data_IF_553199684771
#
_entry.id   IF_553199684771
#
_cell.length_a   1.000
_cell.length_b   1.000
_cell.length_c   1.000
_cell.angle_alpha   90.00
_cell.angle_beta   90.00
_cell.angle_gamma   90.00
#
_symmetry.space_group_name_H-M   'P 1'
#
loop_
_entity.id
_entity.type
_entity.pdbx_description
1 polymer ?
#
# COMPACT_ATOMS: atom_id res chain seq x y z
N UNK A 1 -9.30 10.49 39.84
CA UNK A 1 -8.66 9.85 38.66
C UNK A 1 -7.02 10.81 38.66
N UNK A 2 -6.18 9.93 38.57
CA UNK A 2 -4.56 10.74 38.39
C UNK A 2 -4.20 11.53 37.11
N UNK A 3 -4.48 13.19 37.19
CA UNK A 3 -4.03 13.59 36.11
C UNK A 3 -2.57 13.73 35.64
N UNK A 4 -1.87 12.71 36.65
CA UNK A 4 -0.02 12.86 35.75
C UNK A 4 -0.09 11.44 35.31
N UNK A 5 -0.64 10.64 35.76
CA UNK A 5 -1.17 9.24 35.32
C UNK A 5 -1.28 9.50 33.93
N UNK A 6 -2.66 10.38 33.67
CA UNK A 6 -3.10 10.45 32.52
C UNK A 6 -2.40 10.57 31.05
N UNK A 7 -1.60 12.08 31.56
CA UNK A 7 -0.95 12.69 30.78
C UNK A 7 0.68 11.92 30.26
N UNK A 8 0.43 10.93 30.84
CA UNK A 8 1.59 9.66 31.35
C UNK A 8 2.79 10.37 31.44
N UNK A 9 2.99 11.65 32.11
CA UNK A 9 4.29 12.45 32.36
C UNK A 9 4.80 11.64 33.77
N UNK A 10 3.50 10.90 34.86
CA UNK A 10 4.35 9.94 35.71
C UNK A 10 4.80 8.24 35.36
N UNK A 11 5.16 8.14 34.14
CA UNK A 11 5.17 6.98 33.75
C UNK A 11 6.63 7.16 32.96
N UNK A 12 6.89 8.46 32.24
CA UNK A 12 7.78 8.70 31.78
C UNK A 12 8.90 9.07 32.85
N UNK A 13 8.61 9.39 34.24
CA UNK A 13 9.50 10.06 35.17
C UNK A 13 10.04 8.37 35.71
N UNK A 14 8.83 7.67 36.09
CA UNK A 14 9.46 6.25 36.55
C UNK A 14 10.22 5.51 35.40
N UNK A 15 10.08 5.74 34.32
CA UNK A 15 10.95 5.03 33.52
C UNK A 15 12.50 5.56 33.74
N UNK A 16 12.55 6.76 33.53
CA UNK A 16 13.61 7.19 33.72
C UNK A 16 14.55 7.40 34.97
N UNK A 17 13.76 7.23 35.86
CA UNK A 17 14.07 6.66 37.67
C UNK A 17 14.88 5.01 37.36
N UNK A 18 14.65 4.34 36.16
CA UNK A 18 15.05 2.97 36.72
C UNK A 18 13.82 2.43 37.52
N UNK A 19 12.49 2.81 38.18
CA UNK A 19 11.53 1.89 39.18
C UNK A 19 11.10 1.02 38.08
N UNK A 20 10.35 -0.09 37.93
CA UNK A 20 9.79 -1.28 37.26
C UNK A 20 8.31 -0.98 37.67
N UNK A 21 7.76 -0.31 36.34
CA UNK A 21 6.18 -0.42 36.89
C UNK A 21 5.28 -1.25 37.64
N UNK A 22 4.60 -1.26 38.40
CA UNK A 22 3.58 -1.87 38.72
C UNK A 22 2.69 -2.36 37.82
N UNK A 23 2.18 -3.71 37.58
CA UNK A 23 1.29 -3.77 37.28
C UNK A 23 -0.38 -3.04 37.89
N UNK A 24 -0.84 -2.61 36.68
CA UNK A 24 -2.14 -1.75 37.03
C UNK A 24 -2.98 -2.58 37.05
N UNK A 25 -3.58 -2.23 38.56
CA UNK A 25 -4.96 -3.53 38.54
C UNK A 25 -6.18 -3.40 37.75
N UNK A 26 -6.90 -4.25 36.81
CA UNK A 26 -7.43 -3.85 36.57
C UNK A 26 -9.28 -3.52 37.01
N UNK A 27 -9.25 -2.66 36.59
CA UNK A 27 -10.70 -1.81 37.50
C UNK A 27 -11.75 -1.55 36.14
N UNK A 28 -13.12 -1.32 36.45
CA UNK A 28 -14.12 -1.37 35.99
C UNK A 28 -15.13 0.06 36.46
N UNK A 29 -14.57 0.87 36.50
CA UNK A 29 -15.63 1.99 37.49
C UNK A 29 -16.68 2.25 36.87
N UNK A 30 -17.71 3.07 37.32
CA UNK A 30 -18.93 3.17 36.61
C UNK A 30 -19.48 2.90 34.77
N UNK A 31 -19.10 3.48 34.02
CA UNK A 31 -19.48 3.81 32.86
C UNK A 31 -19.01 2.61 32.23
N UNK A 32 -17.31 2.35 32.37
CA UNK A 32 -17.14 0.81 32.23
C UNK A 32 -17.90 -0.49 32.36
N UNK A 33 -19.04 -0.34 33.08
CA UNK A 33 -20.27 -1.32 33.21
C UNK A 33 -21.03 -1.87 32.66
N UNK A 34 -21.45 -0.81 32.11
CA UNK A 34 -22.41 -0.50 31.12
C UNK A 34 -21.54 -0.60 29.20
N UNK A 35 -20.62 -0.24 29.04
CA UNK A 35 -20.12 -0.55 27.49
C UNK A 35 -18.13 -0.53 27.78
N UNK A 36 -17.39 -1.43 27.08
CA UNK A 36 -15.84 -1.38 26.99
C UNK A 36 -15.45 -0.15 27.31
N UNK A 37 -15.50 0.68 25.73
CA UNK A 37 -15.44 1.86 25.51
C UNK A 37 -15.80 3.60 25.60
N UNK A 38 -16.31 3.73 27.10
CA UNK A 38 -17.57 4.34 27.09
C UNK A 38 -17.04 6.12 26.25
N UNK A 39 -15.45 6.65 26.41
CA UNK A 39 -14.96 7.59 26.01
C UNK A 39 -14.58 7.51 24.68
N UNK A 40 -15.15 6.17 23.59
CA UNK A 40 -15.02 5.65 22.59
C UNK A 40 -16.24 6.10 21.72
N UNK A 41 -17.24 5.84 22.85
CA UNK A 41 -18.77 6.10 22.25
C UNK A 41 -19.17 7.69 22.12
N UNK A 42 -18.39 8.39 23.63
CA UNK A 42 -18.58 9.71 23.44
C UNK A 42 -18.25 10.40 22.36
N UNK A 43 -17.04 9.90 21.77
CA UNK A 43 -16.49 10.76 20.79
C UNK A 43 -17.30 10.41 19.08
N UNK A 44 -17.98 9.08 19.39
CA UNK A 44 -18.94 8.89 18.08
C UNK A 44 -20.23 9.58 18.41
N UNK A 45 -20.82 9.55 19.56
CA UNK A 45 -22.16 10.27 19.64
C UNK A 45 -21.57 12.17 19.14
N UNK A 46 -20.41 12.79 19.84
CA UNK A 46 -20.08 13.77 19.74
C UNK A 46 -20.01 14.12 17.86
N UNK A 47 -19.24 13.20 17.59
CA UNK A 47 -18.86 13.36 15.78
C UNK A 47 -20.47 13.67 14.79
N UNK A 48 -21.13 12.73 15.38
CA UNK A 48 -22.12 12.52 14.93
C UNK A 48 -23.78 13.57 15.91
N UNK A 49 -22.86 13.94 16.38
CA UNK A 49 -24.32 15.02 17.18
C UNK A 49 -24.65 16.49 16.77
N UNK A 50 -23.77 16.75 15.34
CA UNK A 50 -23.58 18.01 14.54
C UNK A 50 -25.47 18.49 13.94
N UNK A 51 -25.81 19.24 14.52
CA UNK A 51 -27.09 19.82 13.83
C UNK A 51 -27.78 19.93 12.66
N UNK A 52 -26.39 20.53 11.64
CA UNK A 52 -26.29 20.39 10.29
C UNK A 52 -25.27 19.90 9.84
N UNK A 53 -25.46 18.59 9.72
CA UNK A 53 -24.55 17.82 8.70
C UNK A 53 -23.56 18.54 7.49
N UNK A 54 -22.73 19.09 7.33
CA UNK A 54 -22.04 19.67 6.19
C UNK A 54 -21.26 18.17 5.48
N UNK A 55 -21.14 18.07 4.12
CA UNK A 55 -20.18 17.28 4.01
C UNK A 55 -19.11 17.06 4.23
N UNK A 56 -18.33 17.89 4.32
CA UNK A 56 -17.08 17.75 5.34
C UNK A 56 -17.27 17.42 6.79
N UNK A 57 -18.05 17.69 7.15
CA UNK A 57 -18.36 16.97 8.76
C UNK A 57 -18.86 15.55 8.52
N UNK A 58 -19.54 15.19 7.66
CA UNK A 58 -20.08 14.13 7.33
C UNK A 58 -19.15 13.11 7.22
N UNK A 59 -17.60 13.26 5.95
CA UNK A 59 -16.52 12.88 5.88
C UNK A 59 -15.51 12.74 7.27
N UNK A 60 -15.12 13.31 7.66
CA UNK A 60 -14.56 13.50 8.93
C UNK A 60 -15.01 12.46 9.88
N UNK A 61 -16.29 12.61 10.03
CA UNK A 61 -17.41 11.61 11.07
C UNK A 61 -17.27 10.18 10.49
N UNK A 62 -17.05 9.73 9.27
CA UNK A 62 -17.40 8.78 8.62
C UNK A 62 -15.71 8.31 9.46
N UNK A 63 -14.67 8.68 8.29
CA UNK A 63 -13.48 8.61 8.86
C UNK A 63 -12.64 8.75 10.10
N UNK A 64 -13.53 9.78 11.38
CA UNK A 64 -13.32 8.95 12.58
C UNK A 64 -13.76 8.01 13.57
N UNK A 65 -15.22 7.83 12.76
CA UNK A 65 -15.78 6.58 13.08
C UNK A 65 -14.86 5.14 12.97
N UNK A 66 -14.17 5.39 11.40
CA UNK A 66 -13.67 3.81 11.02
C UNK A 66 -12.36 4.23 11.97
N UNK A 67 -11.66 5.48 11.92
CA UNK A 67 -10.23 4.94 12.92
C UNK A 67 -10.51 4.43 14.08
N UNK A 68 -11.69 4.78 15.32
CA UNK A 68 -12.12 4.74 16.56
C UNK A 68 -12.38 2.95 16.48
N UNK A 69 -13.10 2.56 15.58
CA UNK A 69 -13.44 1.66 15.19
C UNK A 69 -12.33 0.47 14.94
N UNK A 70 -11.07 0.57 13.93
CA UNK A 70 -10.13 0.25 13.94
C UNK A 70 -9.12 0.26 14.95
N UNK A 71 -9.07 1.45 15.98
CA UNK A 71 -8.23 1.80 17.48
C UNK A 71 -9.15 0.66 18.37
N UNK A 72 -10.18 0.26 18.79
CA UNK A 72 -10.90 -0.43 19.42
C UNK A 72 -10.33 -1.81 19.31
N UNK A 73 -10.36 -2.29 17.88
CA UNK A 73 -9.80 -3.95 17.76
C UNK A 73 -8.47 -3.90 18.12
N UNK A 74 -7.86 -3.47 18.47
CA UNK A 74 -6.10 -3.22 18.50
C UNK A 74 -5.84 -3.01 20.45
N UNK A 75 -6.71 -1.98 20.99
CA UNK A 75 -7.16 -1.70 22.46
C UNK A 75 -7.47 -3.50 23.22
N UNK A 76 -8.85 -3.71 22.74
CA UNK A 76 -8.86 -4.94 22.75
C UNK A 76 -7.78 -5.95 22.58
N UNK A 77 -7.18 -6.38 21.98
CA UNK A 77 -6.42 -7.45 21.34
C UNK A 77 -4.93 -7.41 22.90
N UNK A 78 -4.52 -5.70 23.03
CA UNK A 78 -3.61 -5.73 24.18
C UNK A 78 -4.31 -5.63 25.03
N UNK A 79 -5.09 -5.63 25.95
CA UNK A 79 -6.18 -5.56 26.87
C UNK A 79 -6.17 -7.42 26.73
N UNK A 80 -6.38 -8.00 25.98
CA UNK A 80 -6.53 -9.40 26.26
C UNK A 80 -5.18 -10.08 26.17
N UNK A 81 -4.01 -9.44 25.49
CA UNK A 81 -2.93 -9.85 26.17
C UNK A 81 -1.92 -9.54 27.70
N UNK A 82 -2.12 -7.94 28.32
CA UNK A 82 -2.43 -7.21 29.29
C UNK A 82 -3.10 -8.23 30.63
N UNK A 83 -3.84 -8.40 30.84
CA UNK A 83 -5.11 -9.31 31.53
C UNK A 83 -5.64 -10.49 30.96
N UNK A 84 -5.50 -10.90 30.36
CA UNK A 84 -5.85 -12.53 30.39
C UNK A 84 -7.48 -12.89 30.44
N UNK A 85 -7.41 -13.75 31.18
CA UNK A 85 -8.43 -14.54 31.71
C UNK A 85 -9.60 -13.34 32.22
N UNK A 86 -9.03 -12.43 33.27
CA UNK A 86 -10.02 -11.15 33.67
C UNK A 86 -10.43 -10.05 32.56
N UNK A 87 -10.10 -10.18 31.64
CA UNK A 87 -10.13 -9.47 30.64
C UNK A 87 -11.61 -9.85 29.97
N UNK A 88 -11.24 -11.48 29.31
CA UNK A 88 -12.16 -12.10 28.54
C UNK A 88 -13.27 -12.56 29.29
N UNK A 89 -13.19 -12.44 31.18
CA UNK A 89 -14.72 -12.67 31.51
C UNK A 89 -15.62 -11.47 31.54
N UNK A 90 -14.70 -10.35 31.11
CA UNK A 90 -15.36 -9.00 31.37
C UNK A 90 -16.09 -8.52 29.70
N UNK A 91 -15.35 -8.94 28.89
CA UNK A 91 -15.61 -9.14 27.34
C UNK A 91 -17.29 -9.76 27.09
N UNK A 92 -17.44 -10.86 27.98
CA UNK A 92 -18.33 -11.63 28.11
C UNK A 92 -19.10 -10.81 28.19
N UNK A 93 -19.84 -10.06 29.46
CA UNK A 93 -20.65 -9.75 30.31
C UNK A 93 -20.85 -8.10 29.78
N UNK A 94 -20.27 -7.49 29.22
CA UNK A 94 -20.25 -6.43 28.73
C UNK A 94 -19.97 -5.58 27.42
N UNK A 95 -21.16 -5.06 26.87
CA UNK A 95 -21.12 -4.88 25.10
C UNK A 95 -20.00 -3.78 24.78
N UNK A 96 -19.60 -3.95 23.49
CA UNK A 96 -18.12 -3.20 23.24
C UNK A 96 -18.61 -1.59 23.01
N UNK A 97 -19.96 -1.22 22.67
CA UNK A 97 -20.15 0.61 22.15
C UNK A 97 -21.52 0.52 22.49
N UNK A 98 -22.43 -0.59 21.98
CA UNK A 98 -24.12 0.23 21.76
C UNK A 98 -24.71 -0.97 23.48
N UNK A 99 -25.15 -0.03 24.40
CA UNK A 99 -25.64 -0.77 25.31
C UNK A 99 -26.80 -2.34 25.46
N UNK A 100 -27.31 -1.91 24.38
CA UNK A 100 -28.85 -3.10 23.75
C UNK A 100 -28.19 -3.99 23.20
N UNK A 101 -26.76 -4.10 22.89
CA UNK A 101 -26.45 -5.24 21.59
C UNK A 101 -25.92 -6.73 22.41
N UNK A 102 -26.62 -7.17 22.57
CA UNK A 102 -26.32 -8.67 23.31
C UNK A 102 -27.43 -8.89 24.11
N UNK A 103 -27.93 -10.09 23.52
CA UNK A 103 -28.68 -11.58 24.54
C UNK A 103 -27.43 -12.53 24.62
N UNK A 104 -27.18 -13.28 26.04
CA UNK A 104 -25.96 -13.75 26.51
C UNK A 104 -26.67 -15.26 26.47
N UNK A 105 -25.57 -15.83 25.95
CA UNK A 105 -25.47 -17.87 27.34
C UNK A 105 -24.70 -17.85 27.90
N UNK A 106 -25.47 -18.30 29.58
CA UNK A 106 -24.39 -18.29 30.81
C UNK A 106 -23.67 -19.26 30.29
N UNK A 107 -22.24 -19.74 30.25
CA UNK A 107 -21.53 -21.20 31.06
C UNK A 107 -21.02 -20.72 31.83
N UNK A 108 -21.00 -21.36 33.20
CA UNK A 108 -20.26 -21.05 34.15
C UNK A 108 -19.15 -21.00 34.69
N UNK A 109 -18.64 -20.15 35.31
CA UNK A 109 -17.47 -19.88 35.87
C UNK A 109 -17.06 -20.46 37.03
N UNK A 110 -16.07 -21.59 37.95
CA UNK A 110 -15.35 -22.04 38.68
C UNK A 110 -14.43 -21.00 39.15
N UNK A 111 -14.44 -20.83 40.10
CA UNK A 111 -13.42 -19.70 41.16
C UNK A 111 -11.65 -20.10 40.73
N UNK A 112 -10.69 -19.39 40.18
CA UNK A 112 -9.35 -18.96 40.40
C UNK A 112 -8.52 -20.10 41.23
N UNK A 113 -7.83 -20.70 40.40
CA UNK A 113 -6.68 -21.50 40.80
C UNK A 113 -5.58 -21.52 40.17
N UNK A 114 -4.51 -20.71 41.16
CA UNK A 114 -2.79 -20.41 40.38
C UNK A 114 -2.44 -22.37 40.35
N UNK A 115 -1.96 -22.43 39.11
CA UNK A 115 -1.00 -23.20 38.77
C UNK A 115 -0.36 -23.28 37.60
N UNK A 116 0.92 -23.54 38.19
CA UNK A 116 2.09 -23.84 37.07
C UNK A 116 2.15 -24.76 37.10
N UNK A 117 2.52 -25.44 35.60
CA UNK A 117 2.83 -26.78 35.10
C UNK A 117 1.84 -27.72 34.32
N UNK A 118 2.62 -27.89 32.99
CA UNK A 118 2.81 -29.13 31.82
C UNK A 118 1.19 -29.98 31.91
N UNK A 119 1.84 -30.01 30.39
CA UNK A 119 1.76 -31.51 29.25
C UNK A 119 1.50 -31.14 27.92
N UNK A 120 2.51 -30.72 27.25
CA UNK A 120 2.81 -30.72 25.89
C UNK A 120 2.81 -32.42 25.22
N UNK A 121 1.73 -32.78 24.69
CA UNK A 121 1.90 -34.35 23.86
C UNK A 121 2.68 -33.81 22.56
N UNK A 122 3.52 -35.28 22.50
CA UNK A 122 4.36 -35.06 21.68
C UNK A 122 4.55 -35.17 20.11
N UNK A 123 3.18 -35.97 19.52
CA UNK A 123 2.84 -36.27 18.11
C UNK A 123 2.03 -35.67 16.76
N UNK A 124 1.27 -34.37 17.77
CA UNK A 124 1.09 -33.27 16.90
C UNK A 124 2.39 -31.99 15.91
N UNK A 125 3.52 -32.28 16.25
CA UNK A 125 4.01 -31.46 16.27
C UNK A 125 5.39 -31.54 14.79
N UNK A 126 5.30 -33.14 15.16
CA UNK A 126 6.41 -33.51 13.36
C UNK A 126 5.15 -33.08 12.26
N UNK A 127 4.13 -33.59 12.11
CA UNK A 127 3.26 -32.91 10.91
C UNK A 127 3.10 -31.59 10.24
N UNK A 128 3.00 -31.07 11.45
CA UNK A 128 2.74 -29.37 11.48
C UNK A 128 4.51 -28.54 11.50
N UNK A 129 5.27 -29.63 11.45
CA UNK A 129 6.74 -28.73 11.35
C UNK A 129 6.97 -28.68 9.81
N UNK A 130 6.66 -29.95 9.12
CA UNK A 130 7.26 -30.29 7.75
C UNK A 130 6.35 -29.01 7.24
N UNK A 131 4.98 -28.96 6.80
CA UNK A 131 4.44 -27.89 6.32
C UNK A 131 4.13 -26.76 6.55
N UNK A 132 4.21 -26.07 8.44
CA UNK A 132 4.88 -25.10 8.69
C UNK A 132 6.48 -24.44 8.42
N UNK A 133 7.18 -25.25 8.34
CA UNK A 133 8.68 -25.24 7.86
C UNK A 133 8.69 -24.74 6.24
N UNK A 134 8.09 -25.32 5.22
CA UNK A 134 7.96 -25.02 4.35
C UNK A 134 7.01 -23.36 3.71
N UNK A 135 5.75 -23.50 4.84
CA UNK A 135 5.29 -21.93 5.16
C UNK A 135 5.78 -21.09 5.60
N UNK A 136 7.22 -20.82 6.09
CA UNK A 136 7.66 -20.19 6.87
C UNK A 136 8.38 -18.62 6.93
N UNK A 137 8.64 -18.62 5.36
CA UNK A 137 9.59 -17.41 5.04
C UNK A 137 8.77 -16.59 4.55
N UNK A 138 6.95 -16.10 4.58
CA UNK A 138 6.40 -15.40 3.90
C UNK A 138 5.37 -14.89 4.85
N UNK A 139 5.77 -13.34 5.40
CA UNK A 139 4.40 -13.08 6.69
C UNK A 139 3.33 -12.73 6.25
N UNK A 140 2.12 -12.80 6.19
CA UNK A 140 1.14 -13.04 6.18
C UNK A 140 0.72 -11.73 6.40
N UNK A 141 0.36 -10.86 5.54
CA UNK A 141 -0.30 -8.87 5.37
C UNK A 141 -1.14 -9.07 6.61
N UNK A 142 -0.84 -8.58 7.56
CA UNK A 142 -1.92 -7.55 8.08
C UNK A 142 -2.88 -6.77 7.64
N UNK A 143 -4.14 -7.40 8.06
CA UNK A 143 -5.15 -7.11 7.37
C UNK A 143 -5.83 -5.53 6.89
N UNK A 144 -5.62 -4.70 7.62
CA UNK A 144 -5.11 -3.31 7.75
C UNK A 144 -4.57 -2.98 6.45
N UNK A 145 -3.07 -3.38 6.55
CA UNK A 145 -2.54 -2.97 5.11
C UNK A 145 -2.97 -3.52 3.79
N UNK A 146 -3.68 -4.35 3.88
CA UNK A 146 -4.34 -5.40 2.89
C UNK A 146 -5.37 -4.45 2.23
N UNK A 147 -6.41 -3.74 3.52
CA UNK A 147 -7.40 -2.68 2.88
C UNK A 147 -6.94 -1.90 2.35
N UNK A 148 -5.82 -0.94 2.66
CA UNK A 148 -5.19 -0.26 2.13
C UNK A 148 -5.10 -0.19 1.00
N UNK A 149 -4.33 -1.14 0.35
CA UNK A 149 -3.70 -1.87 -1.05
C UNK A 149 -5.26 -2.03 -1.79
N UNK A 150 -6.23 -2.77 -1.50
CA UNK A 150 -7.78 -2.46 -1.52
C UNK A 150 -8.13 -1.64 -2.10
N UNK A 151 -7.94 -0.86 -0.97
CA UNK A 151 -8.44 1.38 -1.57
C UNK A 151 -7.55 2.14 -2.11
N UNK A 152 -6.42 1.46 -2.53
CA UNK A 152 -5.44 2.19 -3.28
C UNK A 152 -6.13 1.54 -4.91
N UNK A 153 -5.88 0.00 -5.15
CA UNK A 153 -6.33 -0.51 -6.43
C UNK A 153 -7.75 -0.23 -7.05
N UNK A 154 -8.64 0.06 -5.87
CA UNK A 154 -10.06 0.69 -6.39
C UNK A 154 -9.93 1.67 -6.76
N UNK A 155 -8.99 2.69 -6.23
CA UNK A 155 -8.93 4.30 -6.77
C UNK A 155 -8.42 3.93 -7.91
N UNK A 156 -7.44 3.65 -7.80
CA UNK A 156 -6.60 3.56 -9.71
C UNK A 156 -7.57 2.99 -10.53
N UNK A 157 -8.28 1.77 -10.05
CA UNK A 157 -9.39 1.26 -11.27
C UNK A 157 -10.29 2.22 -11.56
N UNK A 158 -11.00 2.76 -10.55
CA UNK A 158 -11.67 4.21 -10.97
C UNK A 158 -11.26 4.98 -11.70
N UNK A 159 -10.05 6.04 -11.12
CA UNK A 159 -9.39 6.25 -12.50
C UNK A 159 -9.86 6.17 -13.79
N UNK A 160 -8.44 5.25 -13.61
CA UNK A 160 -8.32 4.26 -14.90
C UNK A 160 -9.50 4.06 -15.95
N UNK A 161 -10.45 3.67 -15.54
CA UNK A 161 -11.95 3.07 -16.22
C UNK A 161 -12.67 5.00 -16.64
N UNK A 162 -12.37 5.92 -15.90
CA UNK A 162 -12.74 6.49 -16.14
C UNK A 162 -12.11 7.76 -17.48
N UNK A 163 -10.71 7.88 -17.28
CA UNK A 163 -9.56 7.87 -18.49
C UNK A 163 -9.91 7.42 -19.58
N UNK A 164 -9.64 5.82 -19.03
CA UNK A 164 -9.52 4.51 -20.75
C UNK A 164 -11.19 5.18 -21.38
N UNK A 165 -12.42 5.30 -20.86
CA UNK A 165 -13.56 4.93 -21.61
C UNK A 165 -13.97 6.54 -21.88
N UNK A 166 -13.94 7.38 -21.09
CA UNK A 166 -14.50 8.75 -20.87
C UNK A 166 -13.58 9.55 -21.39
N UNK A 167 -12.24 9.70 -22.11
CA UNK A 167 -11.35 10.54 -22.29
C UNK A 167 -11.75 12.21 -22.50
N UNK A 168 -13.13 12.23 -23.06
CA UNK A 168 -13.26 13.53 -23.37
C UNK A 168 -14.32 14.45 -22.71
N UNK A 169 -14.22 13.45 -21.03
CA UNK A 169 -15.47 14.29 -20.33
C UNK A 169 -14.07 14.51 -18.96
N UNK A 170 -13.31 14.80 -19.25
CA UNK A 170 -12.57 14.58 -17.89
C UNK A 170 -12.46 16.44 -16.90
N UNK A 171 -12.89 17.01 -17.75
CA UNK A 171 -13.59 18.44 -17.16
C UNK A 171 -14.65 17.58 -15.94
N UNK A 172 -15.90 17.06 -16.26
CA UNK A 172 -16.45 16.35 -15.38
C UNK A 172 -16.22 15.83 -14.52
N UNK A 173 -15.86 14.35 -14.98
CA UNK A 173 -15.62 12.92 -14.32
C UNK A 173 -13.85 13.26 -13.82
N UNK A 174 -13.68 13.79 -13.92
CA UNK A 174 -12.17 13.52 -13.47
C UNK A 174 -11.46 14.77 -12.64
N UNK A 175 -10.24 15.46 -12.30
CA UNK A 175 -9.93 16.08 -11.39
C UNK A 175 -9.42 17.45 -11.93
N UNK A 176 -9.11 17.23 -13.55
CA UNK A 176 -8.72 18.40 -14.22
C UNK A 176 -9.14 18.11 -15.46
N UNK A 177 -9.51 19.02 -16.46
CA UNK A 177 -9.45 18.92 -17.77
C UNK A 177 -8.12 18.33 -18.65
N UNK A 178 -8.27 17.43 -19.14
CA UNK A 178 -6.99 16.73 -19.95
C UNK A 178 -7.37 16.34 -21.07
N UNK A 179 -6.81 17.26 -21.88
CA UNK A 179 -6.69 17.25 -23.87
C UNK A 179 -4.97 16.99 -24.27
N UNK A 180 -5.03 16.84 -25.23
CA UNK A 180 -6.09 16.11 -26.06
C UNK A 180 -6.47 14.52 -25.68
N UNK A 181 -7.34 13.91 -26.36
CA UNK A 181 -7.58 12.63 -25.17
C UNK A 181 -6.80 11.26 -25.14
N UNK A 182 -5.62 11.69 -26.21
CA UNK A 182 -4.47 10.67 -25.70
C UNK A 182 -3.81 10.79 -24.50
N UNK A 183 -3.74 11.98 -23.85
CA UNK A 183 -2.44 12.27 -22.67
C UNK A 183 -4.14 11.51 -21.64
N UNK A 184 -5.34 11.66 -21.90
CA UNK A 184 -6.37 11.05 -20.88
C UNK A 184 -6.28 9.29 -20.65
N UNK A 185 -5.64 8.62 -21.88
CA UNK A 185 -5.92 7.06 -22.36
C UNK A 185 -4.45 7.22 -21.70
N UNK A 186 -3.04 7.34 -21.99
CA UNK A 186 -2.18 7.15 -21.31
C UNK A 186 -2.16 7.14 -19.99
N UNK A 187 -2.78 7.95 -19.42
CA UNK A 187 -2.66 8.64 -17.81
C UNK A 187 -3.55 6.81 -17.55
N UNK A 188 -4.35 6.86 -18.45
CA UNK A 188 -5.92 6.07 -17.92
C UNK A 188 -5.03 4.31 -17.95
N UNK A 189 -4.42 4.01 -18.79
CA UNK A 189 -3.08 3.25 -18.99
C UNK A 189 -2.17 2.59 -16.84
N UNK A 190 -1.88 4.04 -17.31
CA UNK A 190 -1.03 3.90 -15.71
C UNK A 190 -1.48 3.53 -14.76
N UNK A 191 -2.88 4.17 -14.77
CA UNK A 191 -3.95 3.84 -13.10
C UNK A 191 -4.35 2.15 -13.93
N UNK A 192 -4.30 1.62 -14.56
CA UNK A 192 -5.18 0.77 -14.86
C UNK A 192 -3.92 -0.42 -14.46
N UNK A 193 -2.67 -0.12 -15.04
CA UNK A 193 -1.63 -0.83 -14.63
C UNK A 193 -1.35 -1.44 -13.15
N UNK A 194 -0.96 0.19 -12.08
CA UNK A 194 -1.28 -0.39 -11.10
C UNK A 194 -2.66 -0.55 -10.38
N UNK A 195 -3.38 -0.18 -10.91
CA UNK A 195 -4.62 -0.95 -9.90
C UNK A 195 -4.56 -2.32 -10.07
N UNK A 196 -4.17 -2.86 -11.16
CA UNK A 196 -4.31 -4.59 -11.52
C UNK A 196 -2.96 -4.94 -10.41
N UNK A 197 -1.42 -4.66 -10.77
CA UNK A 197 -0.32 -4.75 -9.98
C UNK A 197 -0.73 -4.66 -8.24
N UNK A 198 -1.20 -3.83 -7.96
CA UNK A 198 -1.76 -3.60 -6.60
C UNK A 198 -3.00 -4.45 -6.01
N UNK A 199 -3.78 -4.69 -7.26
CA UNK A 199 -4.89 -5.53 -6.74
C UNK A 199 -4.29 -7.09 -6.70
N UNK A 200 -3.81 -7.36 -7.64
CA UNK A 200 -2.81 -8.81 -7.15
C UNK A 200 -2.19 -8.88 -6.06
N UNK A 201 -1.68 -8.36 -5.58
CA UNK A 201 -0.39 -8.25 -4.84
C UNK A 201 -1.58 -8.27 -3.29
N UNK A 202 -2.35 -7.13 -3.18
CA UNK A 202 -3.16 -6.99 -1.90
C UNK A 202 -4.32 -8.59 -2.17
N UNK A 203 -4.36 -9.35 -3.17
CA UNK A 203 -5.02 -10.67 -3.36
C UNK A 203 -4.32 -11.86 -2.41
N UNK A 204 -3.21 -11.75 -3.11
CA UNK A 204 -1.87 -12.65 -2.34
C UNK A 204 -2.02 -12.14 -0.87
N UNK A 205 -1.85 -11.40 -0.39
CA UNK A 205 -2.12 -11.17 0.95
C UNK A 205 -0.63 -11.59 1.85
N UNK A 206 0.69 -11.27 0.77
CA UNK A 206 1.43 -11.46 1.73
C UNK A 206 2.44 -10.14 1.69
N UNK A 207 3.23 -10.06 2.66
CA UNK A 207 3.93 -9.02 2.44
C UNK A 207 5.01 -8.35 1.84
N UNK A 208 6.33 -9.66 1.87
CA UNK A 208 7.03 -9.64 0.94
C UNK A 208 7.21 -9.77 -0.34
N UNK A 209 5.95 -9.69 -1.21
CA UNK A 209 5.84 -9.24 -2.39
C UNK A 209 5.67 -7.94 -3.00
N UNK A 210 4.55 -7.12 -1.59
CA UNK A 210 4.53 -6.27 -2.32
C UNK A 210 5.13 -4.99 -1.31
N UNK A 211 6.07 -5.32 -0.67
CA UNK A 211 7.06 -4.46 -0.15
C UNK A 211 7.75 -3.26 -1.26
N UNK A 212 8.09 -3.84 -2.00
CA UNK A 212 8.85 -3.14 -3.75
C UNK A 212 8.18 -1.87 -3.97
N UNK A 213 6.33 -1.82 -3.42
CA UNK A 213 5.57 -1.12 -3.87
C UNK A 213 5.88 0.50 -3.22
N UNK A 214 6.39 0.37 -1.61
CA UNK A 214 6.51 1.31 -1.22
C UNK A 214 7.63 2.75 -1.80
N UNK A 215 8.72 2.25 -2.57
CA UNK A 215 9.81 3.20 -2.61
C UNK A 215 8.84 3.37 -3.84
N UNK A 216 8.43 3.12 -5.04
CA UNK A 216 7.24 3.11 -6.04
C UNK A 216 5.86 4.35 -5.54
N UNK A 217 4.96 3.75 -4.72
CA UNK A 217 4.19 4.56 -4.31
C UNK A 217 4.56 6.20 -3.57
N UNK A 218 5.52 6.06 -2.96
CA UNK A 218 6.27 7.40 -2.36
C UNK A 218 6.26 7.92 -3.10
N UNK A 219 7.79 7.51 -4.24
CA UNK A 219 7.74 8.45 -5.23
C UNK A 219 6.77 8.93 -6.18
N UNK A 220 5.98 8.51 -6.46
CA UNK A 220 4.33 8.47 -7.23
C UNK A 220 3.87 9.88 -6.74
N UNK A 221 3.93 9.47 -5.33
CA UNK A 221 3.05 10.10 -4.28
C UNK A 221 3.17 11.67 -4.31
N UNK A 222 4.54 11.63 -3.86
CA UNK A 222 5.32 12.64 -3.47
C UNK A 222 5.42 13.98 -4.93
N UNK A 223 5.68 13.64 -5.67
CA UNK A 223 6.37 14.31 -6.94
C UNK A 223 4.78 14.55 -7.91
N UNK A 224 3.98 13.57 -7.85
CA UNK A 224 2.45 13.89 -8.53
C UNK A 224 1.67 15.41 -7.07
N UNK A 225 2.12 14.84 -5.93
CA UNK A 225 1.84 16.21 -4.83
C UNK A 225 2.32 17.18 -4.96
N UNK A 226 3.23 17.52 -5.38
CA UNK A 226 4.52 18.58 -5.90
C UNK A 226 3.88 18.93 -7.10
N UNK A 227 3.91 18.38 -8.26
CA UNK A 227 3.33 18.91 -8.57
C UNK A 227 1.89 19.61 -9.22
N UNK A 228 1.18 18.51 -8.19
CA UNK A 228 -0.08 19.39 -8.07
C UNK A 228 -0.06 20.90 -7.27
N UNK A 229 0.45 20.64 -6.31
CA UNK A 229 1.06 22.03 -5.48
C UNK A 229 0.99 23.39 -6.70
N UNK A 230 1.77 22.81 -7.65
CA UNK A 230 2.30 23.79 -8.61
C UNK A 230 1.60 24.45 -9.70
N UNK A 231 0.38 23.31 -10.02
CA UNK A 231 -0.44 23.97 -10.88
C UNK A 231 -2.03 23.80 -10.47
N UNK A 232 -2.33 24.26 -9.00
CA UNK A 232 -3.57 24.45 -8.22
C UNK A 232 -4.53 25.25 -9.35
N UNK A 233 -4.12 25.70 -10.10
CA UNK A 233 -4.99 26.75 -10.81
C UNK A 233 -5.50 25.68 -11.96
N UNK A 234 -5.39 24.56 -12.45
CA UNK A 234 -5.37 23.85 -13.16
C UNK A 234 -6.73 22.89 -12.79
N UNK A 235 -6.36 22.52 -11.64
CA UNK A 235 -7.29 21.47 -10.76
C UNK A 235 -8.87 22.68 -10.35
N UNK A 236 -10.04 21.55 -10.51
CA UNK A 236 -11.10 21.59 -10.40
C UNK A 236 -10.95 22.24 -8.42
N UNK A 237 -11.32 23.42 -7.91
CA UNK A 237 -11.74 23.61 -6.76
C UNK A 237 -12.58 22.97 -5.45
N UNK A 238 -12.12 22.78 -4.62
CA UNK A 238 -13.10 22.15 -3.33
C UNK A 238 -12.89 20.92 -3.61
N UNK A 239 -14.03 20.31 -2.87
CA UNK A 239 -13.34 18.89 -2.66
C UNK A 239 -12.69 17.67 -3.51
N UNK A 240 -12.44 17.97 -5.15
CA UNK A 240 -11.99 17.30 -5.99
C UNK A 240 -10.18 17.37 -5.76
N UNK A 241 -9.98 18.59 -5.57
CA UNK A 241 -8.51 19.06 -5.24
C UNK A 241 -8.15 18.67 -4.22
N UNK A 242 -9.44 18.74 -3.09
CA UNK A 242 -9.42 18.19 -1.30
C UNK A 242 -9.07 16.50 -1.27
N UNK A 243 -9.54 15.77 -2.42
CA UNK A 243 -9.41 14.14 -2.49
C UNK A 243 -7.85 13.73 -3.23
N UNK A 244 -7.77 14.89 -4.38
CA UNK A 244 -6.66 13.88 -5.04
C UNK A 244 -5.36 14.26 -4.00
N UNK A 245 -5.35 15.53 -3.34
CA UNK A 245 -3.75 15.55 -2.70
C UNK A 245 -4.40 14.82 -1.38
N UNK A 246 -5.21 14.69 -1.15
CA UNK A 246 -5.13 13.26 -0.06
C UNK A 246 -5.03 12.22 -0.10
N UNK A 247 -5.03 11.58 -1.26
CA UNK A 247 -4.67 10.82 -1.74
C UNK A 247 -3.40 10.51 -2.19
N UNK A 248 -2.79 11.30 -2.77
CA UNK A 248 -0.97 11.57 -3.08
C UNK A 248 -0.54 12.39 -1.86
N UNK A 249 -0.70 12.63 -0.70
CA UNK A 249 0.35 13.03 0.63
C UNK A 249 -0.27 12.21 1.18
N UNK A 250 -1.44 11.54 1.78
CA UNK A 250 -1.50 10.20 2.72
C UNK A 250 -1.47 8.95 2.07
N UNK A 251 -1.43 8.37 0.81
CA UNK A 251 -1.38 6.97 0.97
C UNK A 251 0.21 6.77 0.56
N UNK A 252 1.38 7.75 0.43
CA UNK A 252 2.64 7.71 0.55
C UNK A 252 3.06 7.59 1.81
N UNK A 253 2.60 8.85 2.73
CA UNK A 253 2.38 8.34 3.87
C UNK A 253 2.59 7.22 5.01
N UNK A 254 1.45 7.05 4.41
CA UNK A 254 0.54 5.48 5.51
C UNK A 254 1.74 4.40 4.52
N UNK A 255 1.66 4.16 3.35
CA UNK A 255 3.01 3.33 2.39
C UNK A 255 4.48 3.34 3.69
N UNK A 256 4.71 4.29 4.41
CA UNK A 256 6.05 4.37 4.82
C UNK A 256 5.90 3.85 6.08
N UNK A 257 4.72 4.42 6.63
CA UNK A 257 3.75 3.69 8.04
C UNK A 257 3.98 2.21 7.98
N UNK A 258 3.32 1.38 7.37
CA UNK A 258 3.02 0.34 6.49
C UNK A 258 4.45 -0.51 6.86
N UNK A 259 5.52 0.23 5.70
CA UNK A 259 6.69 -0.18 5.65
C UNK A 259 7.22 -0.97 7.64
N UNK A 260 7.15 0.18 8.01
CA UNK A 260 7.70 0.00 9.46
C UNK A 260 7.08 -0.72 10.03
N UNK A 261 5.98 -0.79 9.86
CA UNK A 261 5.26 -1.51 11.19
C UNK A 261 5.50 -3.35 10.77
N UNK A 262 5.03 -3.32 9.27
CA UNK A 262 5.53 -4.77 8.89
C UNK A 262 7.07 -5.14 9.18
N UNK A 263 7.84 -4.66 8.42
CA UNK A 263 9.26 -4.44 8.83
C UNK A 263 9.30 -5.10 10.49
N UNK A 264 8.61 -4.45 11.17
CA UNK A 264 8.78 -4.31 12.79
C UNK A 264 8.12 -6.14 13.24
N UNK A 265 7.11 -6.22 12.21
CA UNK A 265 6.33 -8.08 12.21
C UNK A 265 7.20 -8.98 12.01
N UNK A 266 8.12 -8.76 11.85
CA UNK A 266 9.59 -9.44 11.46
C UNK A 266 9.60 -10.33 10.00
N UNK A 267 8.82 -9.13 9.38
CA UNK A 267 8.79 -9.44 7.61
C UNK A 267 10.23 -10.24 7.02
N UNK A 268 10.37 -10.95 6.74
CA UNK A 268 11.58 -11.91 5.70
C UNK A 268 12.59 -11.00 5.37
N UNK A 269 13.74 -11.45 4.76
CA UNK A 269 14.51 -11.24 3.81
C UNK A 269 15.25 -12.06 3.04
N UNK A 270 14.46 -13.50 3.69
CA UNK A 270 15.11 -14.41 3.01
C UNK A 270 15.14 -14.57 1.32
N UNK A 271 16.13 -14.98 0.89
CA UNK A 271 16.36 -15.18 -0.52
C UNK A 271 15.66 -16.61 -0.88
N UNK A 272 14.64 -17.12 -2.21
CA UNK A 272 14.57 -18.21 -2.50
C UNK A 272 14.80 -18.38 -4.38
N UNK A 273 14.76 -17.06 -5.01
CA UNK A 273 14.85 -16.74 -6.11
C UNK A 273 16.09 -15.75 -6.58
N UNK A 274 17.14 -16.12 -6.35
CA UNK A 274 18.56 -14.93 -6.23
C UNK A 274 18.16 -14.27 -7.91
N UNK A 275 18.25 -12.91 -7.81
CA UNK A 275 18.50 -12.05 -9.04
C UNK A 275 19.39 -12.50 -9.65
N UNK A 276 19.95 -12.70 -10.76
CA UNK A 276 20.96 -12.88 -11.16
C UNK A 276 21.94 -11.45 -11.74
N UNK A 277 23.21 -11.16 -11.69
CA UNK A 277 23.94 -9.86 -11.62
C UNK A 277 23.58 -9.02 -13.31
N UNK A 278 23.70 -9.86 -14.05
CA UNK A 278 23.14 -9.40 -15.36
C UNK A 278 21.55 -8.69 -15.14
N UNK A 279 20.52 -9.42 -14.56
CA UNK A 279 19.57 -8.86 -14.31
C UNK A 279 19.22 -7.53 -13.61
N UNK A 280 20.09 -7.31 -12.30
CA UNK A 280 20.50 -6.54 -11.49
C UNK A 280 21.53 -5.39 -11.80
N UNK A 281 22.45 -5.90 -12.69
CA UNK A 281 22.96 -4.32 -13.60
C UNK A 281 21.87 -3.72 -14.54
N UNK A 282 20.91 -4.36 -15.54
CA UNK A 282 20.21 -4.14 -16.39
C UNK A 282 19.15 -3.50 -15.72
N UNK A 283 18.64 -3.87 -14.44
CA UNK A 283 17.40 -3.06 -13.64
C UNK A 283 17.80 -1.91 -13.06
N UNK A 284 19.52 -1.58 -12.91
CA UNK A 284 19.77 -0.39 -12.22
C UNK A 284 19.99 0.39 -13.39
N UNK A 285 20.83 0.33 -14.39
CA UNK A 285 21.39 0.91 -15.39
C UNK A 285 20.24 1.38 -15.56
N UNK A 286 18.81 0.94 -16.07
CA UNK A 286 17.25 1.44 -16.72
C UNK A 286 16.72 1.91 -15.52
N UNK A 287 17.43 1.56 -14.39
CA UNK A 287 16.11 2.68 -13.54
C UNK A 287 17.21 4.42 -13.24
N UNK A 288 18.40 4.16 -13.36
CA UNK A 288 19.04 5.41 -13.37
C UNK A 288 18.74 6.03 -14.52
N UNK A 289 18.74 5.43 -16.20
CA UNK A 289 18.51 6.31 -17.34
C UNK A 289 17.22 6.37 -17.12
N UNK A 290 16.08 6.14 -16.92
CA UNK A 290 14.81 6.79 -16.88
C UNK A 290 14.82 7.49 -16.09
N UNK A 291 14.98 7.93 -14.59
CA UNK A 291 15.57 8.82 -13.81
C UNK A 291 16.00 10.27 -14.37
N UNK A 292 17.16 9.55 -14.80
CA UNK A 292 18.15 10.29 -15.95
C UNK A 292 17.24 11.12 -17.22
N UNK A 293 16.11 10.93 -17.53
CA UNK A 293 15.52 11.32 -18.32
C UNK A 293 14.16 12.03 -17.83
N UNK A 294 13.37 11.69 -16.75
CA UNK A 294 12.22 11.85 -15.91
C UNK A 294 12.43 13.68 -15.41
N UNK A 295 13.49 13.57 -14.22
CA UNK A 295 14.10 14.71 -13.50
C UNK A 295 13.98 16.00 -14.48
N UNK A 296 14.71 16.15 -15.61
CA UNK A 296 14.31 17.06 -16.13
C UNK A 296 13.20 17.44 -16.68
N UNK A 297 12.12 16.67 -16.96
CA UNK A 297 10.86 17.17 -17.73
C UNK A 297 10.49 17.69 -16.41
N UNK A 298 10.24 17.22 -15.32
CA UNK A 298 9.82 17.47 -14.13
C UNK A 298 9.95 19.16 -13.54
N UNK A 299 11.35 19.44 -13.81
CA UNK A 299 11.96 20.73 -13.55
C UNK A 299 11.52 21.39 -14.43
N UNK A 300 11.69 21.45 -15.78
CA UNK A 300 11.53 21.87 -16.85
C UNK A 300 10.69 21.34 -18.01
N UNK A 301 9.60 21.45 -17.86
CA UNK A 301 8.56 20.98 -18.79
C UNK A 301 8.13 21.90 -20.19
N UNK A 302 8.60 23.23 -19.97
CA UNK A 302 8.55 23.86 -21.22
C UNK A 302 9.41 23.80 -22.10
N UNK A 303 10.35 23.59 -22.12
CA UNK A 303 11.27 22.93 -23.00
C UNK A 303 11.09 21.56 -23.94
N UNK A 304 10.55 21.12 -23.14
CA UNK A 304 9.77 19.37 -23.78
C UNK A 304 8.64 19.70 -24.48
N UNK A 305 8.34 20.05 -23.65
CA UNK A 305 6.55 20.64 -24.53
C UNK A 305 6.48 20.47 -26.18
N UNK A 306 7.25 22.07 -27.01
CA UNK A 306 7.47 21.86 -27.90
C UNK A 306 7.77 20.13 -28.75
N UNK A 307 9.04 19.81 -28.37
CA UNK A 307 9.30 18.26 -28.62
C UNK A 307 8.33 16.90 -28.40
N UNK A 308 7.62 17.29 -27.90
CA UNK A 308 6.16 16.26 -27.48
C UNK A 308 5.69 16.00 -29.19
N UNK A 309 5.46 14.43 -28.73
CA UNK A 309 5.38 14.20 -30.15
C UNK A 309 3.35 14.61 -30.98
N UNK A 310 3.19 15.32 -29.74
CA UNK A 310 1.53 15.88 -29.85
C UNK A 310 1.39 16.77 -28.41
N UNK A 311 0.35 17.53 -28.62
CA UNK A 311 0.10 18.80 -27.26
C UNK A 311 0.30 17.94 -26.02
N UNK A 312 0.77 18.70 -25.04
CA UNK A 312 0.93 18.34 -23.74
C UNK A 312 1.27 19.37 -22.75
N UNK A 313 0.14 19.73 -21.90
CA UNK A 313 0.63 20.85 -20.73
C UNK A 313 1.69 20.22 -20.00
N UNK A 314 2.26 21.68 -19.16
CA UNK A 314 3.29 21.27 -18.53
C UNK A 314 3.17 20.65 -16.80
N UNK A 315 1.50 20.75 -17.03
CA UNK A 315 1.23 19.63 -15.68
C UNK A 315 1.00 18.32 -16.33
N UNK A 316 0.52 17.85 -17.49
CA UNK A 316 0.70 16.42 -17.86
C UNK A 316 2.17 15.90 -18.02
N UNK A 317 2.62 16.59 -18.22
CA UNK A 317 4.26 16.59 -18.90
C UNK A 317 4.83 16.01 -17.41
N UNK A 318 4.73 16.99 -16.31
CA UNK A 318 4.90 16.58 -15.11
C UNK A 318 4.58 15.35 -14.49
N UNK A 319 3.37 15.20 -14.48
CA UNK A 319 2.35 13.68 -14.27
C UNK A 319 3.50 12.25 -14.79
N UNK A 320 3.03 12.38 -16.38
CA UNK A 320 4.24 11.13 -17.01
C UNK A 320 5.45 11.46 -16.29
N UNK A 321 6.22 12.13 -16.31
CA UNK A 321 7.49 11.91 -15.79
C UNK A 321 7.36 12.02 -14.04
N UNK A 322 6.74 12.03 -13.31
CA UNK A 322 6.34 11.43 -11.86
C UNK A 322 6.34 9.93 -12.11
N UNK A 323 5.53 9.35 -13.26
CA UNK A 323 5.40 7.85 -12.98
C UNK A 323 6.54 7.22 -13.35
N UNK A 324 6.86 8.00 -14.21
CA UNK A 324 8.27 7.38 -15.33
C UNK A 324 9.40 7.25 -13.89
N UNK A 325 9.60 8.41 -13.03
CA UNK A 325 10.65 8.13 -11.95
C UNK A 325 10.20 7.28 -10.93
N UNK A 326 8.97 7.05 -10.50
CA UNK A 326 8.40 6.10 -9.83
C UNK A 326 9.03 4.77 -10.42
N UNK A 327 8.59 4.58 -11.29
CA UNK A 327 9.18 3.13 -12.55
C UNK A 327 10.71 2.74 -12.15
N UNK A 328 11.42 4.46 -12.19
CA UNK A 328 13.02 4.26 -12.12
C UNK A 328 13.69 3.95 -10.70
N UNK A 329 12.85 4.52 -9.60
CA UNK A 329 13.16 4.08 -8.20
C UNK A 329 12.42 2.60 -8.01
N UNK A 330 11.64 2.34 -8.60
CA UNK A 330 11.11 0.58 -8.80
C UNK A 330 12.20 -0.13 -9.41
N UNK A 331 12.91 0.05 -10.20
CA UNK A 331 14.20 -0.31 -11.11
C UNK A 331 14.98 -0.78 -9.62
N UNK A 332 15.82 0.39 -9.51
CA UNK A 332 16.45 0.56 -8.37
C UNK A 332 16.35 0.22 -7.04
N UNK A 333 14.80 -0.47 -7.09
CA UNK A 333 14.84 -1.05 -5.60
C UNK A 333 15.54 -2.61 -5.65
N UNK A 334 15.77 -2.97 -7.12
CA UNK A 334 16.78 -4.31 -7.04
C UNK A 334 18.16 -4.30 -6.84
N UNK A 335 18.68 -3.17 -6.09
CA UNK A 335 19.48 -2.99 -5.08
C UNK A 335 19.37 -3.92 -3.87
N UNK A 336 17.86 -3.48 -3.22
CA UNK A 336 17.56 -3.75 -2.01
C UNK A 336 17.05 -4.80 -2.32
N UNK A 337 16.10 -5.72 -2.66
CA UNK A 337 15.08 -6.67 -3.00
C UNK A 337 16.12 -7.61 -3.33
N UNK A 338 16.11 -8.85 -3.32
CA UNK A 338 17.49 -9.73 -4.02
C UNK A 338 16.68 -10.97 -4.83
N UNK A 339 15.19 -10.88 -3.95
CA UNK A 339 14.25 -12.34 -4.73
C UNK A 339 13.64 -11.76 -5.96
N UNK A 340 13.79 -13.30 -6.90
CA UNK A 340 12.95 -12.47 -8.43
C UNK A 340 11.66 -12.35 -8.31
N UNK A 341 11.08 -13.58 -7.89
CA UNK A 341 9.71 -13.70 -7.41
C UNK A 341 9.05 -12.63 -6.90
N UNK A 342 9.88 -11.58 -5.68
CA UNK A 342 8.80 -10.53 -5.42
C UNK A 342 9.23 -9.17 -6.45
N UNK A 343 9.90 -9.41 -7.43
CA UNK A 343 10.69 -8.05 -8.00
C UNK A 343 9.47 -8.20 -10.04
N UNK A 344 9.28 -9.50 -10.30
CA UNK A 344 8.91 -10.16 -11.48
C UNK A 344 7.27 -9.05 -11.41
N UNK A 345 6.15 -8.78 -10.31
CA UNK A 345 5.26 -7.95 -10.99
C UNK A 345 5.47 -6.69 -11.41
N UNK A 346 6.65 -6.22 -11.05
CA UNK A 346 7.39 -4.89 -11.77
C UNK A 346 7.46 -4.75 -12.85
N UNK A 347 8.62 -5.85 -13.20
CA UNK A 347 9.20 -6.19 -15.12
C UNK A 347 7.39 -6.53 -15.84
N UNK A 348 6.86 -7.02 -15.20
CA UNK A 348 5.84 -7.82 -16.17
C UNK A 348 4.81 -6.61 -16.35
N UNK A 349 4.67 -5.34 -15.15
CA UNK A 349 3.94 -4.47 -15.94
C UNK A 349 4.38 -3.40 -16.71
N UNK A 350 6.27 -3.45 -16.66
CA UNK A 350 6.59 -2.62 -17.43
C UNK A 350 6.43 -3.29 -18.74
N UNK A 351 6.73 -4.39 -19.25
CA UNK A 351 6.39 -5.02 -20.68
C UNK A 351 4.62 -4.74 -20.82
N UNK A 352 3.70 -4.86 -19.95
CA UNK A 352 2.03 -4.64 -20.50
C UNK A 352 2.21 -3.25 -20.78
N UNK A 353 2.38 -2.51 -19.65
CA UNK A 353 2.65 -1.13 -19.97
C UNK A 353 3.13 -0.77 -21.28
N UNK A 354 4.15 -0.84 -21.35
CA UNK A 354 4.75 -0.72 -22.84
C UNK A 354 3.77 -1.04 -24.26
N UNK A 355 3.67 -2.04 -23.92
CA UNK A 355 2.58 -2.55 -24.89
C UNK A 355 1.40 -1.90 -25.04
N UNK A 356 0.61 -1.52 -24.37
CA UNK A 356 -0.51 -1.01 -23.64
C UNK A 356 -0.42 0.25 -24.49
N UNK A 357 0.36 1.48 -23.85
CA UNK A 357 0.95 2.65 -24.55
C UNK A 357 0.85 3.13 -26.02
N UNK A 358 2.19 2.10 -26.23
CA UNK A 358 2.41 1.75 -27.73
C UNK A 358 0.75 1.55 -28.87
N UNK A 359 0.29 0.88 -27.95
CA UNK A 359 -1.16 0.81 -28.89
C UNK A 359 -2.00 1.74 -28.42
N UNK A 360 -2.14 2.41 -27.30
CA UNK A 360 -2.92 3.64 -27.31
C UNK A 360 -2.49 4.88 -28.51
N UNK A 361 -0.96 5.01 -28.17
CA UNK A 361 -0.35 6.14 -29.72
C UNK A 361 -0.60 5.58 -30.94
N UNK A 362 -0.73 3.90 -31.35
CA UNK A 362 -1.09 3.75 -32.61
C UNK A 362 -2.76 4.03 -32.93
N UNK A 363 -3.64 3.82 -31.75
CA UNK A 363 -4.77 4.51 -31.89
C UNK A 363 -5.26 5.82 -31.86
N UNK A 364 -4.51 6.60 -31.30
CA UNK A 364 -4.31 7.73 -31.59
C UNK A 364 -3.46 8.41 -32.73
N UNK A 365 -3.05 8.30 -34.07
CA UNK A 365 -2.18 8.85 -34.23
C UNK A 365 -2.96 9.78 -35.51
N UNK A 366 -4.00 9.87 -35.40
CA UNK A 366 -5.25 11.26 -35.92
C UNK A 366 -4.33 12.30 -34.96
N UNK A 367 -3.87 12.05 -33.30
CA UNK A 367 -3.74 13.36 -32.80
C UNK A 367 -2.44 14.11 -32.15
N UNK A 368 -1.39 13.05 -33.42
CA UNK A 368 -0.38 13.51 -33.24
C UNK A 368 0.30 14.83 -33.87
N UNK A 369 1.01 15.84 -33.06
CA UNK A 369 2.28 16.64 -34.23
C UNK A 369 2.74 16.37 -35.25
N UNK A 370 3.57 15.54 -34.97
CA UNK A 370 4.31 15.03 -35.67
C UNK A 370 4.91 13.68 -35.80
N UNK A 371 5.17 12.74 -37.00
CA UNK A 371 5.73 12.06 -37.20
C UNK A 371 6.69 11.39 -37.42
N UNK A 372 7.88 12.66 -37.09
CA UNK A 372 9.54 12.84 -37.03
C UNK A 372 10.15 12.31 -35.72
N UNK A 373 10.92 12.94 -35.57
CA UNK A 373 11.88 12.04 -34.74
C UNK A 373 11.77 11.88 -33.63
N UNK A 374 10.94 13.16 -32.96
CA UNK A 374 10.24 13.07 -31.90
C UNK A 374 9.10 11.88 -31.34
N UNK A 375 8.73 11.42 -32.20
CA UNK A 375 7.81 10.16 -32.09
C UNK A 375 8.31 9.04 -32.34
N UNK A 376 9.17 8.81 -33.29
CA UNK A 376 10.09 7.75 -32.89
C UNK A 376 10.77 7.52 -31.54
N UNK A 377 11.61 8.53 -30.96
CA UNK A 377 11.93 8.54 -29.93
C UNK A 377 11.92 8.09 -28.56
N UNK A 378 10.22 8.69 -28.73
CA UNK A 378 8.92 8.35 -27.51
C UNK A 378 8.79 6.65 -27.99
N UNK A 379 8.38 6.65 -29.33
CA UNK A 379 8.06 4.51 -29.52
C UNK A 379 9.46 3.99 -28.97
N UNK A 380 10.41 4.73 -29.09
CA UNK A 380 11.89 3.62 -28.78
C UNK A 380 11.76 3.60 -27.49
N UNK A 381 11.36 4.49 -26.61
CA UNK A 381 11.72 4.68 -25.14
C UNK A 381 10.76 3.81 -24.46
N UNK A 382 9.45 3.40 -25.57
CA UNK A 382 8.72 2.29 -24.68
C UNK A 382 9.04 0.93 -25.12
N UNK A 383 9.22 0.67 -26.43
CA UNK A 383 9.81 -0.08 -26.71
C UNK A 383 11.16 -0.73 -25.86
N UNK A 384 12.40 0.49 -25.59
CA UNK A 384 12.99 -0.23 -24.67
C UNK A 384 12.51 -0.48 -23.45
N UNK A 385 11.56 0.10 -22.62
CA UNK A 385 11.10 0.08 -21.88
C UNK A 385 10.31 -1.81 -21.07
N UNK A 386 9.88 -1.88 -22.68
CA UNK A 386 9.23 -3.28 -22.57
C UNK A 386 10.61 -4.29 -22.89
N UNK A 387 11.15 -3.87 -24.29
CA UNK A 387 12.63 -4.91 -23.91
C UNK A 387 13.29 -5.23 -23.13
N UNK A 388 13.64 -4.19 -22.17
CA UNK A 388 14.05 -4.10 -20.73
C UNK A 388 13.74 -5.35 -19.89
N UNK A 389 12.03 -5.29 -19.77
CA UNK A 389 11.27 -6.22 -18.91
C UNK A 389 11.39 -7.81 -19.47
N UNK A 390 11.56 -7.88 -20.99
CA UNK A 390 11.68 -9.27 -21.47
C UNK A 390 13.00 -9.38 -21.49
N UNK A 391 14.10 -8.84 -21.32
CA UNK A 391 15.66 -9.41 -21.38
C UNK A 391 15.92 -9.79 -19.66
N UNK A 392 15.06 -9.24 -18.94
CA UNK A 392 15.43 -9.22 -17.44
C UNK A 392 14.43 -11.02 -17.08
N UNK A 393 13.61 -10.92 -17.80
CA UNK A 393 12.90 -12.85 -17.80
C UNK A 393 14.00 -13.75 -18.68
N UNK A 394 14.65 -12.96 -19.53
CA UNK A 394 15.28 -14.16 -20.58
C UNK A 394 17.05 -14.55 -19.98
N UNK A 395 17.24 -13.50 -18.71
CA UNK A 395 18.81 -13.41 -18.08
C UNK A 395 18.69 -14.32 -16.63
N UNK A 396 17.05 -14.55 -16.13
CA UNK A 396 16.51 -14.89 -15.21
C UNK A 396 16.45 -16.67 -15.05
N UNK A 397 16.58 -16.94 -16.31
CA UNK A 397 16.03 -18.85 -16.52
C UNK A 397 16.71 -19.39 -16.33
N UNK A 398 18.78 -19.20 -16.17
CA UNK A 398 19.40 -19.97 -15.41
C UNK A 398 18.97 -20.24 -13.82
N UNK A 399 18.73 -19.08 -13.40
CA UNK A 399 18.87 -19.42 -11.69
C UNK A 399 17.26 -19.90 -11.31
N UNK A 400 16.25 -19.34 -11.99
CA UNK A 400 14.73 -20.15 -11.93
C UNK A 400 15.43 -21.86 -12.40
N UNK A 401 15.96 -22.32 -13.50
CA UNK A 401 16.12 -23.73 -13.93
C UNK A 401 16.88 -24.33 -12.47
N UNK A 402 17.89 -23.78 -11.82
CA UNK A 402 18.93 -24.09 -10.97
C UNK A 402 18.01 -24.88 -9.43
N UNK A 403 16.67 -23.08 -9.08
CA UNK A 403 16.00 -23.68 -8.24
C UNK A 403 14.99 -24.96 -8.48
N UNK A 404 14.17 -24.60 -9.47
CA UNK A 404 13.51 -25.88 -10.06
C UNK A 404 14.29 -27.43 -9.77
N UNK A 405 15.55 -27.73 -10.28
CA UNK A 405 15.99 -28.99 -9.87
C UNK A 405 16.16 -29.15 -8.06
N UNK A 406 16.34 -27.71 -7.61
CA UNK A 406 17.00 -28.48 -6.06
C UNK A 406 15.59 -28.35 -5.71
N UNK A 407 14.04 -28.38 -5.62
CA UNK A 407 12.54 -28.44 -5.69
C UNK A 407 12.50 -29.72 -5.93
N UNK A 408 12.64 -30.71 -7.02
CA UNK A 408 12.42 -31.75 -7.08
C UNK A 408 13.72 -32.84 -7.90
N UNK A 409 14.48 -33.10 -7.01
CA UNK A 409 15.86 -33.80 -7.41
C UNK A 409 15.63 -35.29 -8.16
N UNK A 410 14.43 -35.72 -8.01
CA UNK A 410 13.88 -37.01 -8.44
C UNK A 410 13.72 -37.20 -9.95
N UNK A 411 13.78 -35.94 -10.58
CA UNK A 411 13.44 -35.77 -12.01
C UNK A 411 14.53 -36.01 -12.85
N UNK A 412 15.92 -36.03 -11.77
CA UNK A 412 16.91 -35.70 -12.64
C UNK A 412 18.02 -36.76 -12.84
N UNK A 413 17.53 -37.88 -12.22
CA UNK A 413 18.07 -38.91 -12.25
C UNK A 413 17.72 -40.51 -13.49
N UNK A 414 16.73 -40.32 -13.95
CA UNK A 414 15.88 -40.87 -15.02
C UNK A 414 16.21 -40.30 -16.51
N UNK A 415 17.54 -39.94 -17.08
CA UNK A 415 17.56 -39.82 -18.34
C UNK A 415 19.00 -39.98 -18.57
#
# INVERSE_FOLDING_TARGET
LDPLGLLGLRQAYQHWRGVKLAPQPFATPALYRLVRHPLMLGFLVAFWSTPRMTWSQLLFALGMSAYILIGLRYEERDLLRAFGNAYASYRQRVPLLVPFARRAKSAQIEPFGVAYGRNEYPWHTQINSRSKAMSSYETPMQWFTRAVLWFVAANALAGGLVLLLFPTHTDTLFFWTINPPINARLFGALYLGGAVAVGALARRGVWEPARFLVPVLVTAGLLIAGTTLLHTDKFSAGLRLAYWLLVYIVAPLLALVLYVLQTRAGSSWAVRVPVTNATRRLALISGAAILAGGLPILAWPANVAPLWPWPASALMLRIFAAWFCAFGVGLLWFRVERDWRRLTPLVNLMIASSALDLLIVALHADQLRTTGLPLWLYCAHLVGLGMVGVSMHWLQRPAQAKQGRKAHPKAAEAT
#
